data_IF_982357387690
#
_entry.id   IF_982357387690
#
_cell.length_a   1.000
_cell.length_b   1.000
_cell.length_c   1.000
_cell.angle_alpha   90.00
_cell.angle_beta   90.00
_cell.angle_gamma   90.00
#
_symmetry.space_group_name_H-M   'P 1'
#
loop_
_entity.id
_entity.type
_entity.pdbx_description
1 polymer ?
#
# COMPACT_ATOMS: atom_id res chain seq x y z
N UNK A 1 2.40 -6.46 -4.58
CA UNK A 1 3.46 -5.73 -3.79
C UNK A 1 2.62 -4.18 -3.07
N UNK A 2 2.61 -4.17 -1.79
CA UNK A 2 1.79 -2.53 -1.31
C UNK A 2 3.14 -1.72 -1.05
N UNK A 3 2.97 -0.31 -1.43
CA UNK A 3 3.67 0.60 -1.05
C UNK A 3 3.35 1.86 -1.16
N UNK A 4 3.99 2.96 -0.20
CA UNK A 4 2.90 4.08 0.28
C UNK A 4 4.17 4.61 1.39
N UNK A 5 3.90 6.10 1.60
CA UNK A 5 4.24 6.54 3.19
C UNK A 5 3.97 5.99 4.09
N UNK A 6 5.05 6.04 5.00
CA UNK A 6 5.00 5.72 6.75
C UNK A 6 3.55 6.52 7.39
N UNK A 7 2.43 5.77 7.92
CA UNK A 7 1.38 6.29 8.18
C UNK A 7 0.36 6.35 6.86
N UNK A 8 0.46 6.28 5.93
CA UNK A 8 -0.81 5.74 4.83
C UNK A 8 -1.47 4.86 4.86
N UNK A 9 -1.87 3.67 6.13
CA UNK A 9 -2.24 2.57 6.08
C UNK A 9 -2.09 1.80 5.63
N UNK A 10 -1.01 1.02 5.24
CA UNK A 10 -0.78 -0.11 4.15
C UNK A 10 -1.32 -1.23 5.40
N UNK A 11 -0.26 -1.35 6.09
CA UNK A 11 -0.78 -2.41 7.24
C UNK A 11 -2.38 -2.76 7.36
N UNK A 12 -2.93 -2.04 7.66
CA UNK A 12 -4.23 -1.42 8.22
C UNK A 12 -4.86 -2.44 7.13
N UNK A 13 -4.96 -1.48 5.44
CA UNK A 13 -5.32 -2.25 4.48
C UNK A 13 -5.26 -3.50 4.34
N UNK A 14 -3.69 -4.25 4.41
CA UNK A 14 -3.77 -5.60 3.86
C UNK A 14 -4.18 -6.11 4.62
N UNK A 15 -4.88 -5.90 6.13
CA UNK A 15 -5.00 -6.62 7.26
C UNK A 15 -6.68 -7.34 6.51
N UNK A 16 -7.02 -6.16 6.16
CA UNK A 16 -8.91 -5.72 6.09
C UNK A 16 -8.94 -6.67 4.66
N UNK A 17 -7.57 -6.48 3.73
CA UNK A 17 -7.81 -7.37 2.50
C UNK A 17 -7.93 -8.89 2.61
N UNK A 18 -6.92 -9.64 3.55
CA UNK A 18 -6.43 -10.69 4.18
C UNK A 18 -8.34 -11.36 4.77
N UNK A 19 -8.08 -10.43 5.40
CA UNK A 19 -10.29 -10.54 5.98
C UNK A 19 -11.09 -10.74 4.71
N UNK A 20 -11.18 -10.29 4.39
CA UNK A 20 -11.41 -10.23 2.53
C UNK A 20 -11.42 -12.17 2.33
N UNK A 21 -10.27 -11.79 1.69
CA UNK A 21 -9.97 -12.92 0.87
C UNK A 21 -10.36 -14.56 1.53
N UNK A 22 -9.94 -14.10 2.82
CA UNK A 22 -10.49 -15.39 3.90
C UNK A 22 -12.25 -15.65 4.40
N UNK A 23 -12.66 -14.80 3.37
CA UNK A 23 -14.47 -14.73 3.06
C UNK A 23 -14.96 -14.58 4.24
N UNK A 24 -14.31 -13.55 5.56
CA UNK A 24 -15.18 -12.96 6.59
C UNK A 24 -16.08 -11.56 6.50
N UNK A 25 -17.22 -12.18 7.04
CA UNK A 25 -18.36 -10.74 6.95
C UNK A 25 -17.97 -9.59 7.71
N UNK A 26 -18.79 -9.16 7.60
CA UNK A 26 -18.71 -8.21 9.10
C UNK A 26 -19.38 -7.78 10.12
N UNK A 27 -20.50 -9.37 10.24
CA UNK A 27 -21.07 -9.84 11.17
C UNK A 27 -20.16 -10.67 12.00
N UNK A 28 -19.18 -11.30 11.73
CA UNK A 28 -18.39 -12.23 12.08
C UNK A 28 -17.59 -11.40 13.53
N UNK A 29 -17.64 -12.41 14.51
CA UNK A 29 -17.22 -11.34 15.86
C UNK A 29 -15.53 -11.37 16.33
N UNK A 30 -14.86 -11.73 14.93
CA UNK A 30 -12.94 -11.96 14.85
C UNK A 30 -13.13 -11.35 13.46
N UNK A 31 -11.41 -11.00 13.56
CA UNK A 31 -10.63 -10.97 12.50
C UNK A 31 -9.29 -11.08 12.56
N UNK A 32 -8.69 -11.55 11.43
CA UNK A 32 -7.24 -11.92 11.39
C UNK A 32 -6.81 -10.71 11.55
N UNK A 33 -5.50 -10.60 12.21
CA UNK A 33 -4.29 -9.34 11.81
C UNK A 33 -2.96 -11.21 11.89
N UNK A 34 -2.73 -10.62 10.92
CA UNK A 34 -1.65 -11.43 10.14
C UNK A 34 -0.27 -10.71 10.14
N UNK A 35 -0.58 -9.22 9.57
CA UNK A 35 0.14 -8.10 9.68
C UNK A 35 0.33 -7.52 10.99
N UNK A 36 1.42 -7.60 11.81
CA UNK A 36 1.41 -6.93 13.13
C UNK A 36 2.29 -5.55 13.52
N UNK A 37 2.05 -4.38 13.86
CA UNK A 37 2.76 -3.35 13.67
C UNK A 37 3.16 -3.45 15.02
N UNK A 38 5.14 -3.33 15.34
CA UNK A 38 5.40 -3.50 16.08
C UNK A 38 5.17 -2.25 17.42
N UNK A 39 4.36 -2.19 18.13
CA UNK A 39 3.90 -1.15 19.23
C UNK A 39 4.73 -0.71 20.24
N UNK A 40 6.29 -1.57 20.05
CA UNK A 40 7.17 -0.11 20.96
C UNK A 40 8.25 0.98 20.11
N UNK A 41 7.44 1.38 18.63
CA UNK A 41 8.13 2.19 18.02
C UNK A 41 7.07 3.35 18.24
N UNK A 42 7.80 4.72 18.17
CA UNK A 42 6.88 5.87 17.66
C UNK A 42 6.12 5.55 17.05
N UNK A 43 4.55 6.43 16.85
CA UNK A 43 4.06 6.79 15.41
C UNK A 43 4.13 7.44 14.09
N UNK A 44 5.47 7.79 14.66
CA UNK A 44 6.05 8.48 13.61
C UNK A 44 7.71 7.94 12.95
N UNK A 45 7.50 6.83 13.28
CA UNK A 45 8.67 5.74 12.84
C UNK A 45 7.92 4.63 12.41
N UNK A 46 8.05 4.41 11.16
CA UNK A 46 7.65 3.07 10.04
C UNK A 46 8.03 1.77 11.19
N UNK A 47 6.36 1.33 11.10
CA UNK A 47 6.22 0.49 12.00
C UNK A 47 6.76 -1.36 11.54
N UNK A 48 6.99 -1.35 10.19
CA UNK A 48 7.55 -2.50 9.50
C UNK A 48 9.18 -2.02 8.53
N UNK A 49 9.93 -2.63 9.33
CA UNK A 49 11.11 -2.38 8.73
C UNK A 49 12.02 -3.23 7.62
N UNK A 50 11.04 -4.26 7.34
CA UNK A 50 12.43 -5.02 6.71
C UNK A 50 10.44 -5.84 5.23
N UNK A 51 10.96 -5.67 4.34
CA UNK A 51 10.22 -5.96 3.02
C UNK A 51 9.84 -7.61 3.59
N UNK A 52 8.43 -7.90 3.90
CA UNK A 52 7.90 -9.59 4.19
C UNK A 52 7.08 -9.79 3.15
N UNK A 53 7.57 -11.08 2.93
CA UNK A 53 6.56 -12.27 1.72
C UNK A 53 5.55 -12.81 2.45
N UNK A 54 4.57 -12.29 2.46
CA UNK A 54 3.16 -13.23 2.96
C UNK A 54 2.43 -14.19 1.79
N UNK A 55 2.93 -15.36 2.30
CA UNK A 55 1.91 -16.29 0.89
C UNK A 55 0.78 -17.08 1.47
N UNK A 56 -0.27 -16.87 0.93
CA UNK A 56 -1.67 -16.86 1.42
C UNK A 56 -2.46 -17.81 0.61
N UNK A 57 -3.31 -18.72 1.04
CA UNK A 57 -4.22 -19.48 0.57
C UNK A 57 -5.69 -19.23 0.19
N UNK A 58 -6.51 -18.66 -0.16
CA UNK A 58 -7.94 -18.36 -0.49
C UNK A 58 -8.66 -19.55 -0.67
N UNK A 59 -10.11 -19.76 -0.32
CA UNK A 59 -10.94 -20.33 0.48
C UNK A 59 -11.10 -20.53 -1.31
N UNK A 60 -10.76 -20.53 -2.39
CA UNK A 60 -11.39 -20.94 -3.74
C UNK A 60 -10.17 -21.69 -4.14
N UNK A 61 -8.71 -21.81 -3.45
CA UNK A 61 -7.56 -21.98 -3.57
C UNK A 61 -6.67 -21.53 -4.30
N UNK A 62 -6.91 -20.36 -4.75
CA UNK A 62 -6.10 -19.27 -5.05
C UNK A 62 -5.28 -18.99 -4.06
N UNK A 63 -4.05 -19.00 -4.92
CA UNK A 63 -2.18 -18.54 -4.04
C UNK A 63 -2.35 -16.86 -4.11
N UNK A 64 -2.08 -16.40 -3.26
CA UNK A 64 -1.80 -15.01 -3.53
C UNK A 64 -0.41 -14.53 -2.83
N UNK A 65 0.62 -13.81 -3.55
CA UNK A 65 1.17 -13.88 -2.68
C UNK A 65 1.23 -12.16 -2.39
N UNK A 66 1.43 -11.64 -1.03
CA UNK A 66 1.53 -10.35 -0.81
C UNK A 66 2.78 -9.80 -0.20
N UNK A 67 3.46 -8.83 -0.38
CA UNK A 67 4.87 -8.07 -0.30
C UNK A 67 4.31 -6.94 0.36
N UNK A 68 5.03 -6.83 1.49
CA UNK A 68 4.19 -5.60 2.17
C UNK A 68 5.66 -4.97 2.67
N UNK A 69 6.06 -3.41 2.10
CA UNK A 69 7.11 -3.16 2.10
C UNK A 69 7.36 -2.18 3.71
N UNK A 70 8.07 -1.50 3.95
CA UNK A 70 8.26 -0.77 4.97
C UNK A 70 7.84 0.91 4.53
N UNK A 71 7.65 1.38 5.46
CA UNK A 71 6.92 3.14 4.32
C UNK A 71 7.96 3.76 4.33
N UNK A 72 7.94 4.44 3.60
CA UNK A 72 8.57 5.61 2.84
C UNK A 72 8.76 7.05 3.53
N UNK A 73 9.24 7.96 3.56
CA UNK A 73 9.20 9.09 3.89
C UNK A 73 9.04 9.00 5.74
N UNK A 74 9.65 8.52 6.16
CA UNK A 74 10.26 8.32 7.60
C UNK A 74 11.33 9.69 7.97
N UNK A 75 11.08 9.94 9.23
CA UNK A 75 11.43 10.61 10.18
C UNK A 75 13.32 10.90 9.82
N UNK A 76 13.93 9.43 9.35
CA UNK A 76 15.12 9.56 9.29
C UNK A 76 15.73 9.69 7.88
N UNK A 77 14.52 10.50 7.26
CA UNK A 77 15.29 11.26 5.89
C UNK A 77 15.63 10.30 4.87
N UNK A 78 16.23 10.55 3.50
CA UNK A 78 16.48 10.38 2.38
C UNK A 78 17.23 8.90 2.59
N UNK A 79 18.00 8.97 3.19
CA UNK A 79 19.13 7.82 3.30
C UNK A 79 18.32 6.28 3.67
N UNK A 80 17.18 6.45 4.76
CA UNK A 80 16.15 5.19 5.18
C UNK A 80 15.52 4.88 3.79
N UNK A 81 15.11 6.11 3.00
CA UNK A 81 14.36 5.44 1.45
C UNK A 81 15.23 4.67 0.67
N UNK A 82 16.45 5.53 0.65
CA UNK A 82 17.54 4.60 0.20
C UNK A 82 17.20 2.80 0.16
N UNK A 83 17.42 2.86 1.52
CA UNK A 83 18.10 1.27 2.05
C UNK A 83 16.34 0.64 1.61
N UNK A 84 15.38 1.22 1.76
CA UNK A 84 14.32 0.91 1.68
C UNK A 84 14.16 0.20 0.04
N UNK A 85 14.61 0.59 -1.09
CA UNK A 85 14.76 0.71 -2.35
C UNK A 85 15.76 -0.44 -2.28
N UNK A 86 17.10 -0.62 -1.67
CA UNK A 86 17.64 -1.78 -1.83
C UNK A 86 17.18 -2.48 -1.30
N UNK A 87 16.47 -3.23 -0.04
CA UNK A 87 15.66 -4.02 0.25
C UNK A 87 14.76 -4.53 -0.36
N UNK A 88 13.92 -3.50 -0.93
CA UNK A 88 12.71 -4.33 -2.45
C UNK A 88 13.34 -4.54 -3.47
N UNK A 89 14.75 -4.41 -4.00
CA UNK A 89 15.37 -4.68 -4.96
C UNK A 89 15.64 -6.33 -4.89
N UNK A 90 16.11 -6.29 -3.59
CA UNK A 90 17.09 -7.18 -2.89
C UNK A 90 16.04 -8.36 -3.25
N UNK A 91 14.35 -8.39 -2.20
CA UNK A 91 13.22 -8.77 -2.21
C UNK A 91 13.22 -9.78 -3.66
N UNK A 92 12.82 -8.83 -4.70
CA UNK A 92 12.79 -8.89 -6.13
C UNK A 92 13.72 -9.95 -6.53
N UNK A 93 15.26 -10.17 -6.65
CA UNK A 93 16.23 -10.70 -7.00
C UNK A 93 16.46 -12.31 -6.15
N UNK A 94 15.77 -12.33 -4.93
CA UNK A 94 15.94 -13.47 -4.09
C UNK A 94 14.80 -14.48 -4.24
N UNK A 95 13.73 -13.85 -4.29
CA UNK A 95 12.29 -14.52 -4.12
C UNK A 95 11.11 -14.37 -4.76
N UNK A 96 11.70 -13.11 -5.74
CA UNK A 96 9.85 -12.85 -6.53
C UNK A 96 10.86 -12.84 -7.99
N UNK A 97 9.91 -13.62 -8.92
CA UNK A 97 9.85 -13.75 -10.56
C UNK A 97 9.35 -13.01 -11.24
N UNK A 98 8.40 -12.50 -10.36
CA UNK A 98 7.50 -11.78 -10.88
C UNK A 98 6.20 -10.90 -10.56
N UNK A 99 5.55 -9.57 -10.57
CA UNK A 99 5.08 -8.65 -9.89
C UNK A 99 3.47 -8.57 -11.08
N UNK A 100 2.36 -8.79 -10.14
CA UNK A 100 1.25 -8.74 -11.02
C UNK A 100 0.60 -7.38 -10.47
N UNK A 101 0.80 -6.61 -9.38
CA UNK A 101 0.01 -5.76 -9.28
C UNK A 101 1.26 -4.93 -8.08
N UNK A 102 1.07 -3.38 -8.25
CA UNK A 102 1.63 -2.95 -7.72
C UNK A 102 1.09 -1.68 -6.99
N UNK A 103 0.58 -1.91 -5.30
CA UNK A 103 -0.47 -0.92 -4.80
C UNK A 103 0.20 0.15 -4.49
N UNK A 104 -0.09 1.30 -4.98
CA UNK A 104 0.26 2.80 -4.27
C UNK A 104 -0.87 2.83 -3.57
N UNK A 105 0.02 3.18 -2.28
CA UNK A 105 -1.32 3.31 -1.38
C UNK A 105 -0.68 5.32 -0.60
N UNK A 106 -1.93 5.65 -0.78
CA UNK A 106 -1.89 7.03 -0.42
C UNK A 106 -3.08 7.71 0.62
N UNK A 107 -3.05 8.66 1.52
CA UNK A 107 -4.54 9.10 2.43
C UNK A 107 -5.45 10.23 1.47
N UNK A 108 -6.57 9.91 1.29
CA UNK A 108 -7.55 10.77 0.35
C UNK A 108 -7.56 11.95 0.84
N UNK A 109 -7.48 12.07 1.73
CA UNK A 109 -6.78 13.87 2.61
C UNK A 109 -6.19 14.20 2.14
N UNK A 110 -5.03 13.86 1.41
CA UNK A 110 -3.94 14.73 1.35
C UNK A 110 -3.92 15.19 -0.06
N UNK A 111 -4.39 17.12 -0.23
CA UNK A 111 -4.34 18.16 -1.18
C UNK A 111 -3.32 17.85 -1.78
N UNK A 112 -2.42 17.67 -1.45
CA UNK A 112 -1.09 17.34 -2.21
C UNK A 112 0.11 16.28 -2.15
N UNK A 113 0.63 15.56 -3.12
CA UNK A 113 1.27 14.65 -2.71
C UNK A 113 2.76 15.54 -2.62
N UNK A 114 3.54 14.54 -0.97
CA UNK A 114 4.50 15.44 -0.61
C UNK A 114 6.00 14.98 -1.45
N UNK A 115 7.28 15.91 -1.27
CA UNK A 115 8.03 15.20 -2.33
C UNK A 115 8.64 13.61 -2.27
N UNK A 116 8.36 13.67 -0.77
CA UNK A 116 8.97 11.71 -0.38
C UNK A 116 7.81 11.00 -1.26
N UNK A 117 6.50 11.41 -1.64
CA UNK A 117 5.95 10.24 -1.86
C UNK A 117 5.88 10.77 -3.50
N UNK A 118 6.26 11.58 -4.19
CA UNK A 118 7.05 11.41 -5.61
C UNK A 118 8.08 11.20 -5.65
N UNK A 119 9.28 10.90 -4.86
CA UNK A 119 10.40 10.40 -4.83
C UNK A 119 10.23 8.54 -4.84
N UNK A 120 8.97 8.62 -4.18
CA UNK A 120 8.79 6.88 -4.02
C UNK A 120 8.63 6.27 -5.02
N UNK A 121 7.95 6.71 -5.64
CA UNK A 121 6.83 6.35 -6.70
C UNK A 121 8.04 6.41 -8.25
N UNK A 122 8.80 7.56 -8.02
CA UNK A 122 10.00 7.22 -9.24
C UNK A 122 11.35 6.49 -8.91
N UNK A 123 11.44 6.22 -7.60
CA UNK A 123 12.18 4.80 -7.32
C UNK A 123 11.45 3.56 -7.21
N UNK A 124 10.25 3.94 -7.75
CA UNK A 124 9.73 2.35 -7.37
C UNK A 124 9.42 2.00 -9.25
N UNK A 125 9.44 2.61 -9.91
CA UNK A 125 9.58 3.09 -11.08
C UNK A 125 10.87 2.43 -12.22
N UNK A 126 12.02 3.63 -11.43
CA UNK A 126 12.87 3.40 -11.88
C UNK A 126 13.53 1.75 -11.60
N UNK A 127 12.91 1.19 -10.31
CA UNK A 127 13.57 -0.20 -10.31
C UNK A 127 13.08 -1.35 -10.67
N UNK A 128 11.72 -1.03 -12.23
CA UNK A 128 10.90 -1.95 -12.57
C UNK A 128 11.13 -1.42 -13.83
N UNK A 129 11.23 -0.30 -14.30
CA UNK A 129 11.50 0.11 -15.63
C UNK A 129 10.02 0.06 -16.29
N UNK A 130 9.54 0.36 -17.69
CA UNK A 130 8.40 0.78 -17.92
C UNK A 130 7.74 -0.55 -18.00
N UNK A 131 8.03 -1.77 -17.94
CA UNK A 131 7.53 -2.92 -18.09
C UNK A 131 5.95 -2.85 -17.28
N UNK A 132 6.46 -2.29 -16.02
CA UNK A 132 5.45 -2.65 -15.05
C UNK A 132 4.51 -0.92 -15.01
N UNK A 133 4.48 -0.37 -15.79
CA UNK A 133 3.24 0.68 -15.79
C UNK A 133 1.77 0.42 -15.29
N UNK A 134 1.45 -0.51 -16.19
CA UNK A 134 0.16 -1.77 -16.26
C UNK A 134 -0.25 -1.97 -15.20
N UNK A 135 0.79 -2.62 -14.47
CA UNK A 135 0.54 -2.87 -13.30
C UNK A 135 0.69 -2.64 -11.79
N UNK A 136 0.48 -1.11 -11.80
CA UNK A 136 0.53 -0.02 -10.75
C UNK A 136 -1.67 0.24 -10.48
N UNK A 137 -1.50 0.32 -9.30
CA UNK A 137 -3.04 0.82 -9.01
C UNK A 137 -3.07 1.50 -8.06
N UNK A 138 -3.64 2.66 -7.62
CA UNK A 138 -3.44 3.46 -6.74
C UNK A 138 -5.21 3.36 -5.63
N UNK A 139 -4.89 3.48 -3.93
CA UNK A 139 -5.95 2.05 -2.80
C UNK A 139 -5.24 4.25 -2.39
N UNK A 140 -6.44 4.51 -2.23
CA UNK A 140 -6.86 5.79 -1.67
C UNK A 140 -7.10 5.26 -0.13
N UNK A 141 -6.35 5.21 1.13
CA UNK A 141 -7.16 5.37 2.27
C UNK A 141 -7.57 6.17 2.80
N UNK A 142 -8.83 6.18 4.20
CA UNK A 142 -9.32 7.01 5.17
C UNK A 142 -10.35 7.58 4.01
N UNK A 143 -10.87 7.07 3.15
CA UNK A 143 -12.01 7.92 2.54
C UNK A 143 -13.33 7.80 3.19
N UNK A 144 -13.60 9.14 3.00
CA UNK A 144 -15.18 9.74 4.13
C UNK A 144 -16.39 9.44 2.79
N UNK A 145 -16.21 9.08 1.37
CA UNK A 145 -17.29 9.20 0.92
C UNK A 145 -17.31 10.63 0.17
N UNK A 146 -16.50 11.12 0.45
CA UNK A 146 -16.59 12.82 -0.47
C UNK A 146 -15.71 11.94 -1.88
N UNK A 147 -15.26 13.03 -2.71
CA UNK A 147 -14.18 13.18 -3.68
C UNK A 147 -13.11 13.14 -3.02
N UNK A 148 -11.90 12.02 -3.04
CA UNK A 148 -11.01 12.24 -2.94
C UNK A 148 -9.86 13.49 -3.52
N UNK A 149 -9.10 14.31 -2.04
CA UNK A 149 -8.65 15.45 -2.52
C UNK A 149 -7.32 15.60 -3.38
N UNK A 150 -6.45 13.95 -3.04
CA UNK A 150 -5.38 13.73 -3.58
C UNK A 150 -5.58 13.51 -5.13
N UNK A 151 -6.52 12.66 -5.31
CA UNK A 151 -6.58 13.27 -7.10
C UNK A 151 -6.55 13.89 -7.87
N UNK A 152 -6.69 15.03 -7.53
CA UNK A 152 -6.34 16.27 -8.69
C UNK A 152 -4.73 15.83 -8.25
N UNK A 153 -3.99 15.93 -7.25
CA UNK A 153 -2.40 15.95 -6.95
C UNK A 153 -2.25 14.85 -7.91
N UNK A 154 -2.49 13.69 -7.63
CA UNK A 154 -1.89 12.56 -8.81
C UNK A 154 -2.29 11.99 -10.34
N UNK A 155 -3.31 13.49 -10.82
CA UNK A 155 -3.36 13.52 -12.26
C UNK A 155 -2.87 14.93 -12.70
N UNK A 156 -2.09 15.46 -11.54
CA UNK A 156 -1.22 16.09 -11.97
C UNK A 156 0.15 16.57 -13.26
N UNK A 157 -0.19 16.99 -14.15
CA UNK A 157 1.26 17.02 -15.06
C UNK A 157 2.80 16.70 -14.60
N UNK A 158 2.77 17.24 -13.16
CA UNK A 158 4.09 17.58 -12.48
C UNK A 158 4.45 16.12 -11.56
N UNK A 159 3.16 15.33 -11.69
CA UNK A 159 3.86 14.14 -11.02
C UNK A 159 3.66 12.62 -11.99
N UNK A 160 4.86 11.90 -12.21
CA UNK A 160 5.03 10.64 -13.58
C UNK A 160 3.68 10.12 -13.79
N UNK A 161 2.89 9.60 -12.31
CA UNK A 161 1.71 8.38 -11.64
C UNK A 161 0.65 9.71 -13.42
N UNK A 162 0.65 10.83 -13.41
CA UNK A 162 -0.18 10.92 -14.63
C UNK A 162 -0.07 10.65 -15.96
N UNK A 163 1.64 10.36 -15.78
CA UNK A 163 2.12 9.32 -17.44
C UNK A 163 1.45 7.62 -17.59
N UNK A 164 1.24 7.45 -16.61
CA UNK A 164 1.04 6.12 -16.29
C UNK A 164 -0.31 5.57 -16.18
N UNK A 165 -1.22 6.66 -16.02
CA UNK A 165 -2.45 6.40 -16.16
C UNK A 165 -3.39 5.40 -17.34
N UNK A 166 -3.04 6.18 -18.12
CA UNK A 166 -3.05 5.75 -19.52
C UNK A 166 -2.93 4.39 -19.85
N UNK A 167 -1.76 3.56 -19.34
CA UNK A 167 -1.55 2.24 -19.15
C UNK A 167 -2.45 1.18 -18.46
N UNK A 168 -3.37 2.01 -16.98
CA UNK A 168 -3.81 1.32 -16.55
C UNK A 168 -5.40 1.22 -16.47
N UNK A 169 -5.40 -0.36 -16.17
CA UNK A 169 -6.58 -0.29 -16.52
C UNK A 169 -7.98 0.64 -15.37
N UNK A 170 -9.37 0.72 -15.90
CA UNK A 170 -10.24 1.46 -14.80
C UNK A 170 -11.00 0.37 -14.48
N UNK A 171 -11.05 0.97 -13.40
CA UNK A 171 -10.31 1.84 -12.33
C UNK A 171 -9.04 1.85 -12.28
N UNK A 172 -8.34 3.13 -12.57
CA UNK A 172 -6.95 3.50 -11.97
C UNK A 172 -6.92 3.45 -10.32
N UNK A 173 -7.60 3.31 -9.37
CA UNK A 173 -7.82 4.01 -8.15
C UNK A 173 -8.75 3.38 -7.22
N UNK A 174 -8.73 3.10 -6.42
CA UNK A 174 -9.82 2.37 -5.83
C UNK A 174 -9.87 3.17 -4.18
N UNK A 175 -11.14 3.39 -3.30
CA UNK A 175 -11.10 3.86 -2.05
C UNK A 175 -11.54 3.04 -0.98
N UNK A 176 -10.87 3.10 0.10
CA UNK A 176 -10.88 2.37 1.22
C UNK A 176 -11.30 3.39 2.77
N UNK A 177 -12.05 2.57 3.18
CA UNK A 177 -12.14 3.21 4.48
C UNK A 177 -12.20 1.96 5.81
N UNK A 178 -10.71 1.65 6.53
CA UNK A 178 -10.78 0.24 7.02
C UNK A 178 -11.30 0.37 8.24
N UNK A 179 -11.81 1.62 8.96
CA UNK A 179 -11.72 2.05 10.47
C UNK A 179 -12.57 1.17 11.20
N UNK A 180 -13.84 0.73 10.49
CA UNK A 180 -14.78 0.12 10.56
C UNK A 180 -15.12 -1.85 10.85
N UNK A 181 -13.55 -1.95 10.04
CA UNK A 181 -13.30 -3.38 9.85
C UNK A 181 -13.04 -3.85 11.26
N UNK A 182 -11.80 -2.64 11.89
CA UNK A 182 -11.52 -3.23 13.32
C UNK A 182 -12.39 -2.39 14.13
N UNK A 183 -13.18 -1.58 14.42
CA UNK A 183 -13.94 -1.32 15.48
C UNK A 183 -14.40 -2.49 16.16
N UNK A 184 -14.28 -2.27 17.51
CA UNK A 184 -14.93 -2.97 18.28
C UNK A 184 -16.44 -2.88 18.32
N UNK A 185 -17.08 -3.90 18.35
CA UNK A 185 -18.59 -3.19 18.38
C UNK A 185 -19.09 -3.73 19.78
N UNK A 186 -19.73 -2.73 20.43
CA UNK A 186 -20.24 -2.59 21.86
C UNK A 186 -21.60 -2.74 20.56
N UNK A 187 -21.56 -4.43 21.74
CA UNK A 187 -22.98 -5.12 21.83
C UNK A 187 -23.85 -4.08 22.95
N UNK A 188 -25.12 -3.66 22.40
CA UNK A 188 -25.76 -2.55 22.73
C UNK A 188 -26.35 -3.93 24.40
#
# INVERSE_FOLDING_TARGET
MVVGQTGSGKTTLLNAYINYLMGLNYEDDFRYIIIHEQFNKKQDESQTSEVTVYNLKAPDGTIIQIVDTPGFGDTLGIKKDIEITQKIRQAFIDVLSSITCICFVAQSSNARLSANQKYIFNCILDLFGDDVKSNFICMLTFCDGAKPVILDSLQSKQFMFHEIIPFIENPWFYKFNNSGIFEKRYTK
#
